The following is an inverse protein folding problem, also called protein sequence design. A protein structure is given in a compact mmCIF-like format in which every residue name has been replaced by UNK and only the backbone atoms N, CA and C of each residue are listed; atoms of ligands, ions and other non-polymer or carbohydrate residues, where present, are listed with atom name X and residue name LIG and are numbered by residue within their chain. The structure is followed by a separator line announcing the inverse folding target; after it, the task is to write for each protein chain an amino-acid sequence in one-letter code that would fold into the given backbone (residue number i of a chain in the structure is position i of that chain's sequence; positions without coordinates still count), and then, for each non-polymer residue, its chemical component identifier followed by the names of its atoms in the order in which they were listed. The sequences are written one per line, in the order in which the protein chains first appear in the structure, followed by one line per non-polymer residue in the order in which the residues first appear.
data_IF_381527615343
#
_entry.id   IF_381527615343
#
_cell.length_a   1.000
_cell.length_b   1.000
_cell.length_c   1.000
_cell.angle_alpha   90.00
_cell.angle_beta   90.00
_cell.angle_gamma   90.00
#
_symmetry.space_group_name_H-M   'P 1'
#
loop_
_entity.id
_entity.type
_entity.pdbx_description
1 polymer ?
#
# COMPACT_ATOMS: atom_id res chain seq x y z
N UNK A 1 -3.58 11.67 2.55
CA UNK A 1 -3.24 10.97 2.97
C UNK A 1 -3.97 9.56 2.10
N UNK A 2 -3.65 8.37 1.34
CA UNK A 2 -4.45 8.42 0.25
C UNK A 2 -5.06 7.11 1.47
N UNK A 3 -5.92 5.95 0.53
CA UNK A 3 -6.23 4.93 1.68
C UNK A 3 -5.95 3.05 1.07
N UNK A 4 -5.91 2.30 1.63
CA UNK A 4 -5.05 0.92 1.38
C UNK A 4 -5.38 -0.15 2.05
N UNK A 5 -6.18 -0.91 1.71
CA UNK A 5 -6.69 -2.26 2.12
C UNK A 5 -6.22 -3.80 1.60
N UNK A 6 -6.64 -4.23 2.15
CA UNK A 6 -5.72 -5.69 1.84
C UNK A 6 -7.77 -6.60 1.51
N UNK A 7 -8.08 -7.60 0.63
CA UNK A 7 -9.04 -7.95 0.17
C UNK A 7 -9.12 -9.14 0.62
N UNK A 8 -7.83 -10.34 0.76
CA UNK A 8 -7.47 -11.53 0.57
C UNK A 8 -6.96 -11.89 -0.68
N UNK A 9 -6.89 -13.07 -0.91
CA UNK A 9 -5.77 -14.32 -1.92
C UNK A 9 -5.01 -13.52 -2.81
N UNK A 10 -3.80 -12.60 -1.72
CA UNK A 10 -2.64 -12.20 -2.50
C UNK A 10 -3.00 -10.79 -3.35
N UNK A 11 -4.82 -10.09 -2.88
CA UNK A 11 -5.04 -9.01 -3.27
C UNK A 11 -4.97 -7.83 -3.07
N UNK A 12 -5.23 -6.62 -2.90
CA UNK A 12 -5.09 -5.22 -2.39
C UNK A 12 -5.45 -4.31 -3.56
N UNK A 13 -6.47 -3.46 -2.54
CA UNK A 13 -6.51 -1.87 -3.45
C UNK A 13 -5.99 -0.93 -2.78
N UNK A 14 -5.44 -0.12 -3.81
CA UNK A 14 -4.85 1.45 -3.51
C UNK A 14 -5.25 2.07 -4.11
N UNK A 15 -5.68 2.98 -2.91
CA UNK A 15 -6.51 4.63 -3.42
C UNK A 15 -5.21 5.60 -3.00
N UNK A 16 -4.95 6.24 -4.11
CA UNK A 16 -4.27 7.29 -3.85
C UNK A 16 -4.84 8.68 -4.35
N UNK A 17 -6.09 8.57 -4.48
CA UNK A 17 -7.00 10.15 -4.97
C UNK A 17 -7.26 11.06 -3.85
N UNK A 18 -6.82 12.20 -3.97
CA UNK A 18 -6.99 13.47 -3.41
C UNK A 18 -5.69 13.46 -2.02
N UNK A 19 -4.68 12.35 -2.41
CA UNK A 19 -3.58 12.09 -1.48
C UNK A 19 -2.61 12.92 -2.53
N UNK A 20 -2.28 13.09 -3.51
CA UNK A 20 -0.67 14.07 -4.25
C UNK A 20 -1.80 14.91 -5.25
N UNK A 21 -1.39 15.90 -5.51
CA UNK A 21 -1.55 16.88 -6.53
C UNK A 21 -1.73 16.23 -8.06
N UNK A 22 0.04 15.90 -7.89
CA UNK A 22 0.34 15.20 -8.90
C UNK A 22 -0.22 13.89 -10.00
N UNK A 23 -0.71 13.20 -8.84
CA UNK A 23 -1.84 11.65 -8.79
C UNK A 23 -2.53 11.90 -9.64
N UNK A 24 -3.79 13.18 -9.15
CA UNK A 24 -4.54 13.43 -9.25
C UNK A 24 -5.12 14.17 -10.62
N UNK A 25 -3.97 14.47 -10.99
CA UNK A 25 -3.58 15.08 -12.68
C UNK A 25 -3.81 14.25 -13.59
N UNK A 26 -3.64 13.24 -13.11
CA UNK A 26 -3.18 11.61 -14.46
C UNK A 26 -4.65 11.20 -13.87
N UNK A 27 -5.78 12.01 -13.00
CA UNK A 27 -7.24 10.93 -12.87
C UNK A 27 -7.01 9.32 -12.53
N UNK A 28 -5.75 8.90 -11.86
CA UNK A 28 -5.37 7.78 -11.32
C UNK A 28 -6.35 6.99 -10.72
N UNK A 29 -7.18 6.12 -10.95
CA UNK A 29 -8.32 5.20 -10.92
C UNK A 29 -7.17 4.23 -9.76
N UNK A 30 -8.06 3.88 -8.83
CA UNK A 30 -7.94 2.77 -7.39
C UNK A 30 -6.91 2.05 -8.02
N UNK A 31 -5.67 1.26 -7.71
CA UNK A 31 -4.89 0.33 -7.94
C UNK A 31 -5.57 -0.61 -7.65
N UNK A 32 -5.68 -2.29 -8.33
CA UNK A 32 -6.21 -3.24 -7.37
C UNK A 32 -5.19 -4.39 -8.03
N UNK A 33 -5.57 -5.68 -7.30
CA UNK A 33 -4.86 -7.01 -7.39
C UNK A 33 -3.44 -6.80 -7.30
N UNK A 34 -2.79 -7.80 -7.46
CA UNK A 34 -1.84 -8.41 -7.14
C UNK A 34 -0.48 -7.51 -7.13
N UNK A 35 0.02 -6.35 -7.63
CA UNK A 35 0.45 -5.79 -7.97
C UNK A 35 0.23 -4.35 -6.63
N UNK A 36 -0.95 -4.48 -6.51
CA UNK A 36 -1.42 -2.91 -5.40
C UNK A 36 -1.20 -4.36 -4.28
N UNK A 37 -0.87 -5.65 -4.31
CA UNK A 37 -0.71 -6.10 -2.75
C UNK A 37 0.60 -5.88 -2.95
N UNK A 38 1.72 -6.10 -3.45
CA UNK A 38 3.06 -5.70 -3.22
C UNK A 38 3.24 -4.19 -2.98
N UNK A 39 2.58 -3.49 -3.14
CA UNK A 39 2.38 -1.41 -2.72
C UNK A 39 1.88 -1.60 -1.39
N UNK A 40 0.64 -2.09 -1.23
CA UNK A 40 0.11 -2.14 0.35
C UNK A 40 1.47 -2.74 1.08
N UNK A 41 2.25 -4.12 0.98
CA UNK A 41 3.47 -4.84 2.08
C UNK A 41 4.08 -3.64 2.47
N UNK A 42 4.59 -2.65 0.98
CA UNK A 42 5.75 -1.47 1.22
C UNK A 42 5.27 -0.61 2.12
N UNK A 43 3.60 0.15 1.44
CA UNK A 43 4.03 0.88 2.89
C UNK A 43 3.69 0.46 3.95
N UNK A 44 2.92 -0.87 4.28
CA UNK A 44 2.63 -1.02 6.00
C UNK A 44 4.19 -0.93 6.39
N UNK A 45 4.94 -1.76 5.42
CA UNK A 45 7.13 -1.48 5.93
C UNK A 45 7.19 -0.34 6.38
N UNK A 46 7.12 0.38 5.60
CA UNK A 46 7.43 2.07 5.70
C UNK A 46 7.07 2.48 6.77
N UNK A 47 6.11 2.51 7.15
CA UNK A 47 4.74 3.48 8.18
C UNK A 47 5.53 2.63 9.95
N UNK A 48 6.20 1.69 10.01
CA UNK A 48 6.43 0.40 10.60
C UNK A 48 7.86 1.77 11.72
N UNK A 49 7.47 1.86 12.98
CA UNK A 49 7.93 3.02 13.53
C UNK A 49 9.32 2.45 13.96
N UNK A 50 10.08 1.50 14.14
CA UNK A 50 10.98 0.45 14.56
C UNK A 50 11.65 -0.29 13.47
N UNK A 51 13.29 -0.62 13.62
CA UNK A 51 13.88 -1.73 12.86
C UNK A 51 13.14 -2.81 13.12
N UNK A 52 13.18 -3.01 14.28
CA UNK A 52 12.66 -4.66 14.81
C UNK A 52 10.98 -5.06 14.22
N UNK A 53 10.07 -3.95 14.60
CA UNK A 53 8.80 -4.79 13.82
C UNK A 53 9.13 -5.11 12.43
N UNK A 54 9.89 -3.65 12.18
CA UNK A 54 10.11 -4.28 10.25
C UNK A 54 10.79 -5.45 9.64
N UNK A 55 11.41 -5.96 10.86
CA UNK A 55 11.98 -7.27 10.32
C UNK A 55 11.30 -8.18 10.60
N UNK A 56 10.73 -8.08 11.62
CA UNK A 56 9.28 -9.36 12.44
C UNK A 56 8.44 -8.99 10.92
N UNK A 57 7.89 -8.19 10.50
CA UNK A 57 7.15 -8.60 9.57
C UNK A 57 7.77 -8.61 8.36
N UNK A 58 8.90 -8.73 7.88
CA UNK A 58 9.74 -9.16 6.47
C UNK A 58 9.29 -10.47 6.62
N UNK A 59 9.78 -11.06 7.76
CA UNK A 59 9.64 -12.79 7.70
C UNK A 59 8.56 -13.78 8.27
N UNK A 60 7.45 -12.99 9.00
CA UNK A 60 6.11 -13.33 8.91
C UNK A 60 5.31 -13.35 7.19
N UNK A 61 6.09 -12.72 6.54
CA UNK A 61 5.25 -12.58 5.38
C UNK A 61 5.89 -13.44 4.26
#
# INVERSE_FOLDING_TARGET
MGSLAYVGGDEAVVDFTGSKPILDMFNLKPLSGRSAAYLWKSFYLTEMFTGRTKTLLAFDW
#
